data_IF_270388183708
#
_entry.id   IF_270388183708
#
_cell.length_a   1.000
_cell.length_b   1.000
_cell.length_c   1.000
_cell.angle_alpha   90.00
_cell.angle_beta   90.00
_cell.angle_gamma   90.00
#
_symmetry.space_group_name_H-M   'P 1'
#
loop_
_entity.id
_entity.type
_entity.pdbx_description
1 polymer ?
#
# COMPACT_ATOMS: atom_id res chain seq x y z
N UNK A 1 6.48 4.42 -10.92
CA UNK A 1 7.17 5.56 -10.30
C UNK A 1 8.90 5.37 -9.91
N UNK A 2 9.23 4.31 -8.96
CA UNK A 2 10.36 3.72 -8.97
C UNK A 2 11.28 3.86 -10.09
N UNK A 3 11.05 3.32 -11.23
CA UNK A 3 11.70 3.03 -12.65
C UNK A 3 11.97 4.15 -13.60
N UNK A 4 11.27 5.36 -13.33
CA UNK A 4 11.32 6.71 -13.61
C UNK A 4 12.60 7.76 -12.94
N UNK A 5 12.12 7.58 -11.17
CA UNK A 5 12.83 7.88 -10.41
C UNK A 5 14.48 7.58 -10.76
N UNK A 6 14.58 6.46 -11.04
CA UNK A 6 15.81 6.00 -11.16
C UNK A 6 16.83 6.75 -12.46
N UNK A 7 15.75 7.37 -13.48
CA UNK A 7 16.15 8.20 -14.63
C UNK A 7 16.93 9.00 -14.42
N UNK A 8 16.48 9.85 -13.23
CA UNK A 8 17.01 11.12 -13.36
C UNK A 8 15.83 12.25 -13.82
N UNK A 9 16.65 13.87 -13.81
CA UNK A 9 15.52 14.95 -14.39
C UNK A 9 14.42 15.26 -13.75
N UNK A 10 14.28 14.78 -12.62
CA UNK A 10 13.17 15.08 -11.43
C UNK A 10 13.52 15.95 -9.94
N UNK A 11 13.11 17.04 -9.99
CA UNK A 11 13.45 17.31 -8.32
C UNK A 11 12.68 17.01 -7.06
N UNK A 12 11.17 16.38 -6.77
CA UNK A 12 10.90 15.80 -5.88
C UNK A 12 9.96 14.78 -6.69
N UNK A 13 9.53 13.88 -5.44
CA UNK A 13 8.64 12.87 -5.80
C UNK A 13 8.11 12.70 -4.50
N UNK A 14 6.60 12.14 -4.73
CA UNK A 14 5.27 12.06 -3.46
C UNK A 14 5.60 10.47 -3.85
N UNK A 15 6.46 9.78 -2.73
CA UNK A 15 6.88 8.17 -3.08
C UNK A 15 6.11 7.81 -1.03
N UNK A 16 5.15 6.30 -1.57
CA UNK A 16 4.42 6.26 -0.71
C UNK A 16 5.30 5.32 -0.01
N UNK A 17 5.17 4.13 0.91
CA UNK A 17 5.91 3.92 1.62
C UNK A 17 6.41 2.09 1.16
N UNK A 18 6.07 1.21 0.16
CA UNK A 18 6.57 0.93 -0.96
C UNK A 18 8.11 0.94 -1.56
N UNK A 19 8.26 2.58 -2.08
CA UNK A 19 8.74 3.24 -2.72
C UNK A 19 9.93 4.19 -2.28
N UNK A 20 9.58 4.46 -1.04
CA UNK A 20 9.98 5.65 -0.55
C UNK A 20 11.45 5.16 0.59
N UNK A 21 11.47 3.73 0.81
CA UNK A 21 12.93 2.76 1.11
C UNK A 21 13.62 2.38 -0.08
N UNK A 22 13.15 1.56 -0.95
CA UNK A 22 13.99 1.81 -2.32
C UNK A 22 14.45 2.73 -2.75
N UNK A 23 13.96 3.97 -2.65
CA UNK A 23 14.73 5.04 -3.09
C UNK A 23 15.71 5.74 -2.27
N UNK A 24 15.55 5.24 -1.13
CA UNK A 24 16.89 5.79 0.24
C UNK A 24 17.89 4.73 0.04
N UNK A 25 17.72 3.41 -0.28
CA UNK A 25 18.86 2.18 -0.40
C UNK A 25 19.74 2.21 -1.58
N UNK A 26 18.60 2.88 -2.52
CA UNK A 26 18.44 3.12 -4.23
C UNK A 26 20.04 4.39 -4.29
N UNK A 27 20.38 5.19 -2.97
CA UNK A 27 20.82 6.51 -3.44
C UNK A 27 20.02 7.15 -4.25
N UNK A 28 18.74 7.46 -4.40
CA UNK A 28 18.01 8.33 -5.25
C UNK A 28 17.29 9.46 -5.02
N UNK A 29 17.28 9.53 -3.75
CA UNK A 29 16.84 10.92 -2.88
C UNK A 29 18.28 11.05 -1.79
N UNK A 30 17.91 12.42 -1.54
CA UNK A 30 19.52 13.06 -0.61
C UNK A 30 18.52 13.06 0.58
N UNK A 31 19.24 13.27 2.15
CA UNK A 31 18.50 13.93 3.38
C UNK A 31 18.17 15.45 3.44
N UNK A 32 17.28 15.09 3.97
CA UNK A 32 16.93 16.78 4.44
C UNK A 32 17.42 17.35 5.77
N UNK A 33 17.61 18.86 5.91
CA UNK A 33 17.62 19.26 7.12
C UNK A 33 15.96 19.66 7.27
N UNK A 34 15.36 19.51 8.42
CA UNK A 34 13.99 19.61 9.00
C UNK A 34 14.20 21.34 9.56
N UNK A 35 15.45 22.00 9.83
CA UNK A 35 15.38 23.00 10.22
C UNK A 35 15.03 24.18 9.19
N UNK A 36 15.60 23.81 8.00
CA UNK A 36 14.96 24.43 6.91
C UNK A 36 13.28 24.19 6.49
N UNK A 37 12.49 24.32 7.47
CA UNK A 37 11.12 23.79 6.82
C UNK A 37 10.39 24.00 8.07
N UNK A 38 9.96 25.69 8.18
CA UNK A 38 9.29 26.14 9.42
C UNK A 38 8.28 25.54 9.99
N UNK A 39 7.59 24.77 9.30
CA UNK A 39 6.08 24.01 9.07
C UNK A 39 6.27 22.64 9.58
N UNK A 40 7.95 21.85 9.87
CA UNK A 40 8.01 20.62 10.24
C UNK A 40 7.27 20.26 11.70
N UNK A 41 7.23 21.31 13.13
CA UNK A 41 6.91 21.37 14.25
C UNK A 41 5.12 21.29 13.74
N UNK A 42 4.48 21.05 12.73
CA UNK A 42 3.22 21.20 12.86
C UNK A 42 2.78 19.57 12.16
N UNK A 43 3.62 18.56 12.15
CA UNK A 43 3.32 17.44 11.26
C UNK A 43 2.86 16.28 12.69
N UNK A 44 1.68 15.91 12.63
CA UNK A 44 1.51 14.88 13.04
C UNK A 44 2.50 13.85 13.67
N UNK A 45 2.20 13.53 15.60
CA UNK A 45 3.34 12.59 15.63
C UNK A 45 3.14 11.36 15.23
N UNK A 46 1.73 10.92 14.47
CA UNK A 46 2.01 9.35 14.21
C UNK A 46 3.11 9.10 13.11
N UNK A 47 3.20 10.38 11.95
CA UNK A 47 3.71 10.45 10.80
C UNK A 47 5.15 10.98 10.89
N UNK A 48 6.19 11.85 11.79
CA UNK A 48 6.80 12.75 12.01
C UNK A 48 8.11 11.85 12.15
N UNK A 49 8.31 10.67 12.78
CA UNK A 49 9.32 9.60 12.64
C UNK A 49 8.58 8.42 11.83
N UNK A 50 7.96 7.96 11.37
CA UNK A 50 7.65 7.04 10.31
C UNK A 50 9.46 6.23 9.73
N UNK A 51 9.48 5.11 9.88
CA UNK A 51 10.30 4.74 9.83
C UNK A 51 11.06 4.49 8.30
N UNK A 52 9.52 4.31 7.32
CA UNK A 52 9.51 4.79 5.63
C UNK A 52 10.37 5.83 5.31
N UNK A 53 10.34 6.61 6.22
CA UNK A 53 11.46 7.89 5.39
C UNK A 53 12.41 8.45 6.54
N UNK A 54 12.24 7.89 7.91
CA UNK A 54 13.66 7.97 8.70
C UNK A 54 14.39 7.15 9.22
N UNK A 55 15.91 7.14 7.96
CA UNK A 55 16.65 5.67 8.29
C UNK A 55 18.50 5.95 8.86
N UNK A 56 18.41 5.49 9.96
CA UNK A 56 20.20 5.88 9.77
C UNK A 56 20.14 7.79 10.58
N UNK A 57 19.15 7.86 11.25
CA UNK A 57 19.04 8.81 12.27
C UNK A 57 18.87 9.91 11.03
N UNK A 58 18.86 9.97 9.89
CA UNK A 58 18.34 10.85 9.10
C UNK A 58 16.80 11.06 8.59
N UNK A 59 16.56 12.32 7.72
CA UNK A 59 15.24 12.56 7.58
C UNK A 59 15.12 12.49 5.82
N UNK A 60 14.53 11.43 5.30
CA UNK A 60 14.60 11.49 3.57
C UNK A 60 13.46 11.90 2.98
N UNK A 61 12.41 13.28 3.60
CA UNK A 61 11.25 14.04 2.70
C UNK A 61 10.46 14.10 4.11
N UNK A 62 9.32 15.02 3.33
CA UNK A 62 8.69 15.89 4.21
C UNK A 62 7.09 14.88 3.83
N UNK A 63 6.71 14.56 5.08
CA UNK A 63 5.22 13.62 5.01
C UNK A 63 4.10 14.82 4.97
N UNK A 64 3.43 13.65 3.47
CA UNK A 64 2.07 14.92 2.56
C UNK A 64 0.80 14.82 2.99
N UNK A 65 0.73 13.26 2.42
CA UNK A 65 -0.53 12.55 2.65
C UNK A 65 -0.84 10.97 3.12
N UNK A 66 -1.82 10.39 3.58
CA UNK A 66 -1.82 9.52 3.94
C UNK A 66 -3.33 9.13 3.80
N UNK A 67 -3.53 7.71 3.66
CA UNK A 67 -4.78 7.14 3.07
C UNK A 67 -5.10 5.89 3.42
N UNK A 68 -5.99 4.95 3.16
CA UNK A 68 -6.70 3.32 2.37
C UNK A 68 -6.73 3.61 1.24
N UNK A 69 -6.28 2.25 1.45
CA UNK A 69 -7.12 1.53 -0.30
C UNK A 69 -8.53 1.25 -0.33
N UNK A 70 -9.55 2.17 -0.53
CA UNK A 70 -11.05 1.72 -0.48
C UNK A 70 -11.73 0.63 -1.85
N UNK A 71 -12.97 -0.12 -1.00
CA UNK A 71 -13.69 -0.87 -2.14
C UNK A 71 -14.51 -0.06 -3.19
N UNK A 72 -13.81 0.58 -3.40
CA UNK A 72 -15.38 1.72 -4.43
C UNK A 72 -16.01 0.01 -5.32
N UNK A 73 -17.46 0.89 -5.96
CA UNK A 73 -18.59 0.49 -6.16
C UNK A 73 -19.62 1.01 -6.95
N UNK A 74 -20.64 0.61 -7.25
CA UNK A 74 -21.37 1.29 -8.02
C UNK A 74 -23.33 1.38 -7.55
N UNK A 75 -23.45 2.31 -6.88
CA UNK A 75 -24.44 1.86 -5.87
C UNK A 75 -25.85 1.78 -6.38
N UNK A 76 -26.32 1.58 -7.45
CA UNK A 76 -27.18 1.04 -8.45
C UNK A 76 -26.94 -0.55 -8.77
N UNK A 77 -25.74 -1.12 -8.82
CA UNK A 77 -25.37 -2.82 -8.11
C UNK A 77 -25.68 -3.14 -7.14
N UNK A 78 -25.07 -1.79 -6.05
CA UNK A 78 -25.11 -2.19 -4.72
C UNK A 78 -26.39 -1.06 -3.79
N UNK A 79 -27.58 -1.45 -3.78
CA UNK A 79 -28.31 -0.77 -2.90
C UNK A 79 -27.54 -0.59 -1.53
N UNK A 80 -27.59 -1.60 -1.08
CA UNK A 80 -27.05 -1.93 0.49
C UNK A 80 -25.03 -2.05 0.27
N UNK A 81 -24.54 -0.81 0.80
CA UNK A 81 -23.33 -1.31 0.49
C UNK A 81 -22.27 -2.31 0.76
N UNK A 82 -21.46 -3.24 0.13
CA UNK A 82 -20.97 -4.47 0.67
C UNK A 82 -20.00 -4.42 1.33
N UNK A 83 -20.06 -5.15 2.58
CA UNK A 83 -19.42 -5.15 3.74
C UNK A 83 -17.95 -6.00 3.80
N UNK A 84 -17.91 -6.53 2.20
CA UNK A 84 -16.58 -7.75 2.16
C UNK A 84 -16.34 -7.38 0.93
N UNK A 85 -14.52 -7.38 0.63
CA UNK A 85 -13.31 -7.84 -0.43
C UNK A 85 -13.96 -8.87 -0.99
N UNK A 86 -14.81 -10.17 -0.72
CA UNK A 86 -15.23 -11.38 -1.47
C UNK A 86 -16.05 -10.57 -2.95
N UNK A 87 -16.43 -9.42 -2.73
CA UNK A 87 -17.56 -9.03 -4.05
C UNK A 87 -16.33 -9.01 -5.28
N UNK A 88 -15.24 -9.09 -5.21
CA UNK A 88 -13.90 -8.53 -6.27
C UNK A 88 -13.18 -10.26 -5.97
N UNK A 89 -12.86 -10.88 -5.41
CA UNK A 89 -11.80 -11.92 -5.14
C UNK A 89 -12.78 -13.52 -5.47
N UNK A 90 -14.15 -13.62 -5.07
CA UNK A 90 -14.71 -14.79 -4.98
C UNK A 90 -15.98 -14.47 -6.48
N UNK A 91 -15.64 -15.50 -7.20
CA UNK A 91 -17.11 -15.33 -7.98
C UNK A 91 -18.35 -15.67 -7.42
N UNK A 92 -19.17 -14.55 -7.37
CA UNK A 92 -20.83 -15.13 -7.22
C UNK A 92 -21.47 -13.86 -7.84
N UNK A 93 -22.74 -14.41 -7.77
CA UNK A 93 -23.58 -12.82 -8.04
C UNK A 93 -23.64 -11.86 -7.58
N UNK A 94 -24.08 -10.81 -8.14
CA UNK A 94 -24.46 -9.17 -7.32
C UNK A 94 -25.43 -8.77 -7.45
N UNK A 95 -25.88 -8.26 -6.36
CA UNK A 95 -27.16 -7.99 -5.95
C UNK A 95 -28.19 -7.89 -7.33
N UNK A 96 -27.48 -7.10 -8.12
CA UNK A 96 -28.34 -7.01 -9.48
C UNK A 96 -28.58 -8.68 -10.53
N UNK A 97 -28.30 -9.51 -9.60
CA UNK A 97 -28.38 -10.93 -9.81
C UNK A 97 -27.49 -11.43 -11.10
N UNK A 98 -26.61 -10.82 -11.94
CA UNK A 98 -25.61 -11.46 -12.47
C UNK A 98 -24.24 -11.60 -11.87
N UNK A 99 -23.27 -12.53 -12.32
CA UNK A 99 -21.88 -12.53 -12.23
C UNK A 99 -21.22 -11.65 -12.14
N UNK A 100 -20.36 -11.30 -11.04
CA UNK A 100 -19.20 -10.24 -11.11
C UNK A 100 -17.95 -10.54 -12.24
N UNK A 101 -18.03 -11.82 -11.99
CA UNK A 101 -17.06 -12.27 -13.93
C UNK A 101 -16.56 -11.18 -15.09
N UNK A 102 -15.72 -11.03 -15.28
CA UNK A 102 -15.38 -9.65 -15.89
C UNK A 102 -16.05 -8.13 -15.72
N UNK A 103 -16.52 -8.19 -14.19
CA UNK A 103 -17.53 -6.75 -13.79
C UNK A 103 -16.60 -6.05 -12.69
N UNK A 104 -15.45 -6.36 -12.75
CA UNK A 104 -14.59 -6.31 -11.08
C UNK A 104 -13.03 -6.11 -12.04
N UNK A 105 -12.53 -4.94 -11.07
CA UNK A 105 -10.87 -5.02 -11.60
C UNK A 105 -10.00 -4.92 -10.27
N UNK A 106 -8.65 -4.76 -10.63
CA UNK A 106 -7.59 -5.46 -9.60
C UNK A 106 -6.64 -4.13 -9.74
N UNK A 107 -5.93 -3.36 -8.97
CA UNK A 107 -4.79 -2.99 -9.19
C UNK A 107 -3.53 -3.42 -9.61
N UNK A 108 -3.31 -2.86 -10.72
CA UNK A 108 -2.34 -3.79 -11.51
C UNK A 108 -0.50 -3.73 -11.24
N UNK A 109 -0.36 -2.63 -9.78
CA UNK A 109 0.70 -2.87 -8.80
C UNK A 109 0.76 -3.85 -8.07
N UNK A 110 2.19 -4.80 -8.34
CA UNK A 110 2.20 -6.00 -7.34
C UNK A 110 2.26 -6.15 -6.17
N UNK A 111 1.76 -4.42 -5.46
CA UNK A 111 1.77 -4.47 -3.94
C UNK A 111 0.10 -4.85 -3.79
N UNK A 112 -0.82 -5.11 -4.88
CA UNK A 112 -2.18 -5.34 -4.78
C UNK A 112 -2.29 -7.17 -4.03
N UNK A 113 -0.91 -7.78 -3.84
CA UNK A 113 -0.58 -9.19 -3.09
C UNK A 113 -0.64 -8.76 -1.89
N UNK A 114 -1.01 -7.47 -1.07
CA UNK A 114 -1.19 -7.23 0.06
C UNK A 114 -2.62 -7.10 0.09
N UNK A 115 -3.27 -6.71 -0.73
CA UNK A 115 -4.85 -6.86 -0.35
C UNK A 115 -5.37 -8.14 -0.50
N UNK A 116 -4.65 -8.79 -1.35
CA UNK A 116 -5.05 -10.31 -1.06
C UNK A 116 -4.82 -11.01 -0.36
N UNK A 117 -3.53 -11.02 0.60
CA UNK A 117 -3.18 -11.69 1.68
C UNK A 117 -4.02 -11.18 2.91
N UNK A 118 -4.33 -10.04 3.11
CA UNK A 118 -5.28 -9.46 3.74
C UNK A 118 -7.05 -10.47 3.33
N UNK A 119 -7.26 -10.15 2.93
CA UNK A 119 -8.44 -11.08 2.22
C UNK A 119 -8.73 -12.82 2.54
N UNK A 120 -7.29 -13.05 2.39
CA UNK A 120 -6.67 -14.36 3.12
C UNK A 120 -6.50 -14.60 4.09
N UNK A 121 -6.10 -13.88 4.91
CA UNK A 121 -5.73 -14.01 6.11
C UNK A 121 -7.09 -13.58 7.23
N UNK A 122 -8.20 -13.02 6.45
CA UNK A 122 -9.03 -12.88 7.23
C UNK A 122 -10.46 -14.21 6.69
N UNK A 123 -10.20 -15.04 5.67
CA UNK A 123 -10.69 -16.05 5.12
C UNK A 123 -10.61 -17.21 5.61
N UNK A 124 -8.67 -17.42 5.50
CA UNK A 124 -8.61 -18.84 5.58
C UNK A 124 -7.48 -18.44 6.53
N UNK A 125 -7.93 -18.15 8.41
CA UNK A 125 -6.92 -17.97 8.83
C UNK A 125 -5.92 -19.12 9.78
N UNK A 126 -6.39 -20.43 9.19
CA UNK A 126 -5.24 -22.00 9.15
C UNK A 126 -3.98 -21.33 8.18
N UNK A 127 -3.80 -20.70 7.20
CA UNK A 127 -2.53 -20.16 6.91
C UNK A 127 -1.78 -19.37 7.34
N UNK A 128 -2.03 -18.50 8.77
CA UNK A 128 -1.15 -18.04 9.32
C UNK A 128 -0.40 -16.82 8.98
N UNK A 129 -1.11 -16.28 8.04
CA UNK A 129 -0.49 -14.79 7.42
C UNK A 129 -0.70 -13.89 8.57
N UNK A 130 0.45 -13.43 8.99
CA UNK A 130 0.98 -12.22 10.16
C UNK A 130 1.03 -10.76 9.33
N UNK A 131 1.89 -10.87 8.28
CA UNK A 131 2.16 -9.31 8.05
C UNK A 131 1.39 -9.68 6.48
N UNK A 132 0.65 -8.93 6.08
CA UNK A 132 0.56 -8.91 4.62
C UNK A 132 1.03 -7.97 3.54
N UNK A 133 2.09 -6.96 4.10
CA UNK A 133 3.22 -6.99 3.06
C UNK A 133 4.68 -7.46 3.46
N UNK A 134 4.54 -8.73 4.02
CA UNK A 134 5.67 -9.48 4.30
C UNK A 134 5.24 -10.73 3.64
N UNK A 135 5.72 -11.34 2.64
CA UNK A 135 5.45 -12.77 2.14
C UNK A 135 5.74 -13.58 3.28
N UNK A 136 5.04 -14.61 3.45
CA UNK A 136 5.79 -15.74 4.71
C UNK A 136 7.03 -16.29 4.17
N UNK A 137 7.59 -15.66 4.29
CA UNK A 137 9.54 -16.29 3.93
C UNK A 137 9.39 -17.44 5.87
N UNK A 138 9.06 -18.75 5.28
CA UNK A 138 9.03 -19.83 6.78
C UNK A 138 7.48 -20.54 6.80
N UNK A 139 7.52 -21.35 5.79
CA UNK A 139 7.08 -22.50 6.13
C UNK A 139 8.34 -23.29 5.47
N UNK A 140 9.35 -24.16 6.32
CA UNK A 140 10.50 -25.47 6.30
C UNK A 140 9.96 -26.31 5.14
N UNK A 141 10.38 -25.72 3.33
CA UNK A 141 10.71 -26.91 2.89
C UNK A 141 12.03 -27.62 3.05
N UNK A 142 12.16 -28.35 3.78
CA UNK A 142 13.08 -29.66 4.14
C UNK A 142 12.95 -30.02 2.55
N UNK A 143 14.03 -29.90 1.41
CA UNK A 143 14.42 -30.74 0.81
C UNK A 143 15.80 -30.34 0.28
#
# INVERSE_FOLDING_TARGET
MVSLMTKGGYDLVTASGDASLRLIMGKRVQPINTALIPNWKTLDPRVVKGDWFNVGGKVYGTPYQWGPNLLMYNTKTFPTPPDSWQVVFVEQNLPDGKSNKGRVQAYDGPIYIADAALFVKATQPQLGISDPYNSPKNSTRRC
#
